data_IF_104072659665
#
_entry.id   IF_104072659665
#
_cell.length_a   1.000
_cell.length_b   1.000
_cell.length_c   1.000
_cell.angle_alpha   90.00
_cell.angle_beta   90.00
_cell.angle_gamma   90.00
#
_symmetry.space_group_name_H-M   'P 1'
#
loop_
_entity.id
_entity.type
_entity.pdbx_description
1 polymer ?
#
# COMPACT_ATOMS: atom_id res chain seq x y z
N UNK A 1 12.40 28.71 -7.90
CA UNK A 1 12.47 27.69 -7.10
C UNK A 1 11.51 26.87 -6.98
N UNK A 2 11.07 25.86 -7.73
CA UNK A 2 9.55 25.76 -7.93
C UNK A 2 9.56 24.04 -6.77
N UNK A 3 8.83 24.43 -5.83
CA UNK A 3 8.05 23.59 -5.14
C UNK A 3 8.24 22.63 -4.17
N UNK A 4 9.62 23.26 -3.16
CA UNK A 4 10.10 22.24 -1.94
C UNK A 4 8.75 21.63 -0.96
N UNK A 5 8.24 22.80 -0.47
CA UNK A 5 7.49 22.93 0.19
C UNK A 5 5.87 21.98 0.37
N UNK A 6 5.65 23.14 -0.71
CA UNK A 6 3.99 23.07 -0.68
C UNK A 6 3.79 21.96 -1.83
N UNK A 7 4.42 21.03 -2.39
CA UNK A 7 4.39 19.56 -3.14
C UNK A 7 4.41 18.46 -2.03
N UNK A 8 5.43 18.31 -1.38
CA UNK A 8 5.36 17.60 -0.01
C UNK A 8 4.14 17.77 0.39
N UNK A 9 3.77 18.77 0.87
CA UNK A 9 2.57 19.01 2.01
C UNK A 9 1.13 18.49 0.99
N UNK A 10 1.11 18.94 -0.28
CA UNK A 10 0.10 18.64 -0.82
C UNK A 10 0.34 16.84 -1.29
N UNK A 11 1.59 16.38 -1.87
CA UNK A 11 1.05 14.83 -1.11
C UNK A 11 0.85 13.84 -0.22
N UNK A 12 0.90 14.30 1.17
CA UNK A 12 0.81 14.35 2.38
C UNK A 12 -0.37 14.44 2.58
N UNK A 13 -1.65 15.29 2.03
CA UNK A 13 -2.84 15.84 2.20
C UNK A 13 -3.62 14.87 1.30
N UNK A 14 -2.78 14.57 0.17
CA UNK A 14 -3.34 13.52 -0.78
C UNK A 14 -3.67 12.11 -0.12
N UNK A 15 -2.61 11.59 0.40
CA UNK A 15 -2.11 10.61 1.22
C UNK A 15 -3.66 10.50 1.89
N UNK A 16 -3.74 11.23 3.18
CA UNK A 16 -4.72 11.80 4.04
C UNK A 16 -5.98 11.05 3.45
N UNK A 17 -6.17 12.21 2.61
CA UNK A 17 -7.81 11.96 1.65
C UNK A 17 -7.89 9.98 1.05
N UNK A 18 -7.18 9.75 0.66
CA UNK A 18 -6.70 8.16 0.46
C UNK A 18 -7.06 7.12 1.79
N UNK A 19 -6.24 7.53 3.11
CA UNK A 19 -6.30 7.14 3.94
C UNK A 19 -7.52 6.43 4.76
N UNK A 20 -8.45 7.59 4.54
CA UNK A 20 -10.08 7.51 4.90
C UNK A 20 -10.75 6.95 4.05
N UNK A 21 -10.71 6.74 2.24
CA UNK A 21 -11.07 5.74 1.98
C UNK A 21 -10.61 4.39 2.04
N UNK A 22 -9.34 3.86 2.00
CA UNK A 22 -9.47 2.71 2.55
C UNK A 22 -9.59 2.47 3.42
N UNK A 23 -9.71 3.03 5.03
CA UNK A 23 -10.49 2.93 5.90
C UNK A 23 -11.85 2.42 5.81
N UNK A 24 -12.58 3.25 5.09
CA UNK A 24 -13.93 3.16 4.57
C UNK A 24 -14.03 1.60 4.11
N UNK A 25 -13.27 1.44 2.67
CA UNK A 25 -13.04 0.12 2.08
C UNK A 25 -12.99 -0.56 2.68
N UNK A 26 -11.77 -0.94 3.76
CA UNK A 26 -11.53 -1.90 4.97
C UNK A 26 -13.13 -2.91 5.60
N UNK A 27 -13.43 -1.08 6.07
CA UNK A 27 -14.51 -1.25 6.80
C UNK A 27 -16.04 -2.04 6.32
N UNK A 28 -16.34 -2.12 4.84
CA UNK A 28 -17.24 -2.10 3.73
C UNK A 28 -16.87 -4.06 3.72
N UNK A 29 -15.81 -4.37 3.86
CA UNK A 29 -15.02 -6.03 3.78
C UNK A 29 -15.95 -7.06 4.63
N UNK A 30 -16.34 -8.49 4.32
CA UNK A 30 -17.59 -9.02 5.03
C UNK A 30 -16.27 -9.48 5.63
N UNK A 31 -14.92 -9.58 5.36
CA UNK A 31 -14.27 -10.78 6.13
C UNK A 31 -13.57 -9.77 7.37
N UNK A 32 -13.26 -8.33 6.85
CA UNK A 32 -12.81 -7.59 8.31
C UNK A 32 -13.79 -6.86 9.51
N UNK A 33 -15.26 -7.15 8.79
CA UNK A 33 -16.37 -6.87 9.86
C UNK A 33 -16.26 -7.80 10.88
N UNK A 34 -15.90 -9.32 10.81
CA UNK A 34 -16.07 -9.87 11.92
C UNK A 34 -14.77 -9.66 12.88
N UNK A 35 -14.09 -9.08 12.63
CA UNK A 35 -12.88 -9.03 13.21
C UNK A 35 -13.25 -7.81 14.21
N UNK A 36 -12.39 -8.22 15.86
CA UNK A 36 -13.14 -6.88 16.46
C UNK A 36 -12.17 -6.05 16.23
N UNK A 37 -12.92 -4.67 16.97
CA UNK A 37 -12.36 -3.52 16.78
C UNK A 37 -10.98 -3.02 16.76
N UNK A 38 -10.59 -3.58 18.54
CA UNK A 38 -9.11 -3.55 18.60
C UNK A 38 -8.19 -4.30 17.44
N UNK A 39 -8.44 -5.13 16.82
CA UNK A 39 -7.97 -5.81 15.77
C UNK A 39 -7.80 -5.22 14.59
N UNK A 40 -9.44 -4.56 14.32
CA UNK A 40 -9.35 -3.94 13.35
C UNK A 40 -8.47 -2.39 13.16
N UNK A 41 -8.10 -1.91 14.52
CA UNK A 41 -7.21 -0.59 14.40
C UNK A 41 -6.17 -1.12 14.30
N UNK A 42 -5.74 -2.22 15.00
CA UNK A 42 -4.03 -2.45 14.59
C UNK A 42 -4.00 -3.08 13.45
N UNK A 43 -4.60 -3.29 12.42
CA UNK A 43 -4.32 -3.92 11.77
C UNK A 43 -4.27 -3.05 10.43
N UNK A 44 -5.17 -2.02 10.36
CA UNK A 44 -4.83 -0.16 9.97
C UNK A 44 -3.56 -0.27 10.20
N UNK A 45 -2.85 0.09 10.84
CA UNK A 45 -1.75 0.98 11.66
C UNK A 45 -1.13 0.25 11.02
N UNK A 46 -1.29 -1.11 10.82
CA UNK A 46 0.35 -2.12 10.28
C UNK A 46 0.20 -1.64 9.17
N UNK A 47 -1.13 -1.60 8.20
CA UNK A 47 -0.82 -2.21 6.93
C UNK A 47 -0.91 -0.90 6.24
N UNK A 48 -1.36 0.33 6.32
CA UNK A 48 -1.75 1.32 5.90
C UNK A 48 -1.17 2.17 4.91
N UNK A 49 0.36 1.98 5.17
CA UNK A 49 1.91 2.55 3.98
C UNK A 49 1.35 1.55 2.93
N UNK A 50 1.13 0.20 3.04
CA UNK A 50 1.31 -1.42 1.90
C UNK A 50 -0.03 -0.89 0.93
N UNK A 51 -1.07 -0.61 1.79
CA UNK A 51 -2.58 -0.21 0.96
C UNK A 51 -2.56 0.94 0.07
N UNK A 52 -1.99 2.21 0.90
CA UNK A 52 -1.37 3.46 -0.27
C UNK A 52 -0.78 3.38 -1.01
N UNK A 53 0.61 2.46 -1.07
CA UNK A 53 1.58 2.24 -1.65
C UNK A 53 0.86 1.56 -2.82
N UNK A 54 0.49 0.25 -2.93
CA UNK A 54 0.04 -0.67 -3.47
C UNK A 54 -0.86 0.22 -4.43
N UNK A 55 -1.89 0.96 -4.03
CA UNK A 55 -3.09 1.96 -4.48
C UNK A 55 -2.46 2.99 -5.99
N UNK A 56 -1.05 3.44 -5.50
CA UNK A 56 -0.64 3.77 -6.68
C UNK A 56 -0.06 3.40 -7.33
N UNK A 57 0.98 2.19 -7.09
CA UNK A 57 1.67 1.32 -7.85
C UNK A 57 0.43 0.70 -8.90
N UNK A 58 -0.49 -0.07 -8.45
CA UNK A 58 -1.68 -0.62 -9.54
C UNK A 58 -1.99 0.56 -10.63
N UNK A 59 -2.46 1.76 -10.13
CA UNK A 59 -2.97 2.49 -10.61
C UNK A 59 -2.18 3.06 -11.68
N UNK A 60 -0.88 2.98 -11.74
CA UNK A 60 0.57 3.42 -12.33
C UNK A 60 0.83 2.52 -13.38
N UNK A 61 0.45 1.34 -13.38
CA UNK A 61 0.57 0.11 -14.71
C UNK A 61 0.33 0.58 -16.00
N UNK A 62 -0.65 1.72 -16.19
CA UNK A 62 -0.59 2.06 -17.56
C UNK A 62 -0.08 3.25 -17.70
N UNK A 63 0.96 3.86 -17.12
CA UNK A 63 2.11 4.99 -16.89
C UNK A 63 3.02 4.62 -17.03
N UNK A 64 4.01 4.07 -17.55
CA UNK A 64 5.35 3.78 -17.46
C UNK A 64 6.80 5.01 -17.21
N UNK A 65 7.17 5.03 -15.86
CA UNK A 65 8.53 5.46 -16.07
C UNK A 65 7.65 6.99 -14.93
N UNK A 66 6.18 6.71 -14.08
CA UNK A 66 5.87 7.95 -13.70
C UNK A 66 5.00 7.17 -12.28
N UNK A 67 5.01 7.66 -11.25
CA UNK A 67 3.80 7.10 -9.59
C UNK A 67 2.95 8.05 -10.19
N UNK A 68 1.46 7.54 -10.30
CA UNK A 68 0.21 7.98 -10.33
C UNK A 68 -0.11 8.40 -8.56
N UNK A 69 -0.30 9.69 -8.20
CA UNK A 69 -0.31 9.77 -6.72
C UNK A 69 -1.88 9.99 -6.24
N UNK A 70 -2.43 10.85 -7.37
CA UNK A 70 -4.09 11.02 -7.39
C UNK A 70 -4.73 11.23 -9.29
N UNK A 71 -5.89 11.15 -9.32
CA UNK A 71 -6.38 11.62 -10.40
C UNK A 71 -6.02 13.33 -10.77
N UNK A 72 -4.78 13.03 -12.06
CA UNK A 72 -4.49 13.77 -12.98
C UNK A 72 -2.86 14.35 -11.98
N UNK A 73 -2.31 13.99 -10.93
CA UNK A 73 -1.46 14.01 -10.33
C UNK A 73 -0.35 12.87 -10.47
N UNK A 74 0.57 13.12 -10.89
CA UNK A 74 1.78 11.98 -11.24
C UNK A 74 3.01 12.48 -10.09
N UNK A 75 4.07 11.56 -10.54
CA UNK A 75 5.27 11.81 -9.93
C UNK A 75 6.58 11.31 -10.69
N UNK A 76 7.33 11.90 -11.63
CA UNK A 76 8.58 11.48 -11.92
C UNK A 76 9.93 11.09 -11.49
N UNK A 77 10.45 10.46 -11.89
CA UNK A 77 11.50 9.98 -11.15
C UNK A 77 13.01 11.41 -11.04
N UNK A 78 12.56 12.35 -11.91
CA UNK A 78 13.26 12.80 -12.27
C UNK A 78 12.55 14.14 -10.92
N UNK A 79 11.30 14.26 -10.99
CA UNK A 79 10.95 15.13 -9.93
C UNK A 79 10.93 14.90 -8.45
N UNK A 80 11.12 13.35 -8.70
CA UNK A 80 11.34 12.82 -7.45
C UNK A 80 12.82 12.87 -6.53
N UNK A 81 14.09 12.77 -7.20
CA UNK A 81 15.08 12.94 -6.92
C UNK A 81 15.20 14.65 -6.77
N UNK A 82 14.60 15.34 -7.19
CA UNK A 82 14.51 16.83 -6.82
C UNK A 82 13.86 17.16 -5.43
N UNK A 83 13.31 16.21 -5.31
CA UNK A 83 12.01 16.50 -3.60
C UNK A 83 13.11 15.39 -2.32
N UNK A 84 14.67 14.92 -3.11
CA UNK A 84 14.51 13.71 -2.19
C UNK A 84 13.84 12.28 -1.79
N UNK A 85 12.79 11.96 -2.82
CA UNK A 85 11.92 10.83 -2.52
C UNK A 85 12.58 10.02 -3.66
N UNK A 86 13.79 10.13 -4.79
CA UNK A 86 14.15 9.64 -5.65
C UNK A 86 14.05 7.63 -4.92
N UNK A 87 14.84 7.49 -4.09
CA UNK A 87 15.05 6.05 -3.67
C UNK A 87 13.55 5.18 -3.81
N UNK A 88 12.65 6.21 -3.08
CA UNK A 88 11.15 5.15 -2.65
C UNK A 88 10.66 5.43 -4.30
N UNK A 89 10.41 6.29 -4.90
CA UNK A 89 9.51 6.26 -5.91
C UNK A 89 10.34 5.56 -7.22
N UNK A 90 11.79 5.14 -7.15
CA UNK A 90 12.26 4.28 -8.34
C UNK A 90 11.87 2.83 -7.58
N UNK A 91 12.34 2.55 -6.17
CA UNK A 91 11.14 1.46 -5.87
C UNK A 91 9.95 0.96 -6.08
N UNK A 92 9.39 2.29 -6.05
CA UNK A 92 7.76 1.81 -6.50
C UNK A 92 7.83 1.78 -8.18
N UNK A 93 8.33 2.27 -8.67
CA UNK A 93 8.38 2.15 -10.50
C UNK A 93 8.52 0.46 -10.74
N UNK A 94 9.57 0.48 -10.00
CA UNK A 94 10.25 -0.92 -9.59
C UNK A 94 9.00 -2.30 -9.48
N UNK A 95 8.62 -2.16 -8.02
CA UNK A 95 7.99 -2.82 -7.94
C UNK A 95 6.10 -2.66 -9.19
N UNK A 96 5.86 -1.21 -9.66
CA UNK A 96 5.26 -1.30 -10.80
C UNK A 96 4.96 -2.07 -11.91
N UNK A 97 6.26 -2.07 -12.31
CA UNK A 97 6.66 -2.91 -13.81
C UNK A 97 6.62 -4.14 -13.15
N UNK A 98 6.65 -5.04 -11.76
CA UNK A 98 6.92 -6.44 -11.51
C UNK A 98 4.89 -6.91 -11.71
N UNK A 99 4.14 -5.71 -11.45
CA UNK A 99 2.95 -6.12 -11.55
C UNK A 99 2.11 -5.99 -12.99
N UNK A 100 3.33 -5.50 -13.81
CA UNK A 100 2.82 -4.68 -14.79
C UNK A 100 2.92 -6.31 -16.06
N UNK A 101 4.20 -6.96 -15.70
CA UNK A 101 4.77 -8.11 -16.17
C UNK A 101 3.88 -8.89 -15.62
N UNK A 102 3.56 -9.18 -14.64
CA UNK A 102 2.31 -10.39 -14.18
C UNK A 102 0.90 -10.41 -14.41
N UNK A 103 0.73 -8.99 -15.44
CA UNK A 103 -0.44 -8.44 -15.85
C UNK A 103 -1.58 -8.53 -14.40
N UNK A 104 -1.06 -8.08 -13.87
CA UNK A 104 -2.14 -8.36 -12.48
C UNK A 104 -3.26 -7.42 -12.95
N UNK A 105 -4.86 -8.15 -12.69
CA UNK A 105 -6.11 -7.43 -12.64
C UNK A 105 -6.85 -6.75 -11.64
N UNK A 106 -7.88 -6.60 -11.53
CA UNK A 106 -8.48 -5.96 -10.34
C UNK A 106 -8.56 -7.26 -9.25
N UNK A 107 -9.24 -8.06 -9.97
CA UNK A 107 -9.87 -9.18 -8.64
C UNK A 107 -8.40 -9.54 -8.27
N UNK A 108 -7.25 -9.45 -8.43
CA UNK A 108 -6.17 -10.41 -8.08
C UNK A 108 -5.35 -9.49 -7.13
N UNK A 109 -5.42 -8.12 -7.23
CA UNK A 109 -5.13 -6.56 -7.02
C UNK A 109 -5.97 -6.43 -5.17
N UNK A 110 -7.34 -6.65 -5.81
CA UNK A 110 -7.82 -6.34 -4.51
C UNK A 110 -8.03 -7.37 -3.79
N UNK A 111 -7.88 -8.61 -4.29
CA UNK A 111 -7.41 -10.11 -3.18
C UNK A 111 -6.29 -9.47 -2.40
N UNK A 112 -5.07 -9.10 -2.91
CA UNK A 112 -3.28 -8.94 -2.58
C UNK A 112 -4.02 -7.91 -1.67
N UNK A 113 -4.59 -6.93 -1.51
CA UNK A 113 -5.36 -5.50 -0.60
C UNK A 113 -5.62 -6.47 0.96
N UNK A 114 -6.65 -7.47 0.73
CA UNK A 114 -7.22 -8.14 1.27
C UNK A 114 -6.04 -9.03 2.32
N UNK A 115 -4.93 -9.69 1.61
CA UNK A 115 -4.00 -10.53 2.22
C UNK A 115 -3.15 -9.46 3.04
N UNK A 116 -3.06 -8.31 2.29
CA UNK A 116 -1.90 -7.66 2.88
C UNK A 116 -2.60 -7.36 4.03
N UNK A 117 -4.36 -6.62 4.24
CA UNK A 117 -4.77 -5.97 5.18
C UNK A 117 -4.83 -7.02 6.51
N UNK A 118 -5.12 -8.10 6.30
CA UNK A 118 -5.28 -9.57 7.47
C UNK A 118 -4.32 -10.28 7.39
N UNK A 119 -2.91 -9.43 7.83
CA UNK A 119 -1.86 -10.14 8.53
C UNK A 119 -1.54 -11.18 10.38
N UNK A 120 -1.46 -11.75 10.40
CA UNK A 120 -1.91 -12.39 12.01
C UNK A 120 -0.74 -11.77 12.82
N UNK A 121 0.76 -11.47 12.41
CA UNK A 121 1.85 -10.91 12.67
C UNK A 121 1.89 -9.41 13.14
N UNK A 122 0.71 -8.68 12.50
CA UNK A 122 0.30 -7.05 13.08
C UNK A 122 0.45 -7.14 14.54
N UNK A 123 1.32 -6.44 14.57
CA UNK A 123 1.43 -5.69 16.06
C UNK A 123 0.05 -5.23 16.94
N UNK A 124 -0.02 -5.64 18.37
CA UNK A 124 -1.26 -5.42 19.38
C UNK A 124 -2.65 -6.57 18.79
N UNK A 125 -2.41 -7.29 17.98
CA UNK A 125 -3.64 -8.40 17.84
C UNK A 125 -3.92 -9.09 19.18
N UNK A 126 -5.26 -8.74 19.61
CA UNK A 126 -5.84 -10.02 20.39
C UNK A 126 -6.24 -10.89 20.02
N UNK A 127 -6.81 -11.22 18.88
CA UNK A 127 -6.90 -12.03 17.96
C UNK A 127 -6.37 -12.60 16.82
N UNK A 128 -5.17 -12.90 16.42
CA UNK A 128 -4.21 -13.18 15.92
C UNK A 128 -4.98 -14.40 15.53
N UNK A 129 -5.11 -15.76 15.65
CA UNK A 129 -5.86 -17.01 14.71
C UNK A 129 -7.05 -16.30 14.34
N UNK A 130 -7.72 -15.67 14.51
CA UNK A 130 -8.89 -15.36 13.80
C UNK A 130 -8.75 -14.12 12.61
N UNK A 131 -7.82 -13.73 12.88
CA UNK A 131 -7.03 -13.04 11.50
C UNK A 131 -6.49 -14.00 10.53
N UNK A 132 -5.52 -14.80 10.98
CA UNK A 132 -5.23 -15.96 10.27
C UNK A 132 -6.29 -16.46 9.32
N UNK A 133 -7.08 -17.14 10.23
CA UNK A 133 -8.24 -17.94 9.43
C UNK A 133 -8.79 -17.01 8.22
N UNK A 134 -9.05 -15.99 8.22
CA UNK A 134 -9.61 -14.36 7.55
C UNK A 134 -8.59 -14.77 6.49
N UNK A 135 -7.41 -14.61 6.72
CA UNK A 135 -6.44 -14.39 5.63
C UNK A 135 -6.63 -15.49 4.59
N UNK A 136 -6.46 -16.54 5.93
CA UNK A 136 -6.50 -18.36 4.77
C UNK A 136 -7.52 -18.15 3.70
N UNK A 137 -8.97 -17.41 3.74
CA UNK A 137 -10.41 -17.22 2.92
C UNK A 137 -9.71 -16.50 1.88
N UNK A 138 -9.07 -16.34 2.41
CA UNK A 138 -8.35 -14.56 0.89
C UNK A 138 -7.35 -15.21 -0.01
N UNK A 139 -6.11 -15.61 0.86
CA UNK A 139 -5.22 -16.88 0.17
C UNK A 139 -6.04 -18.01 -1.35
N UNK A 140 -7.15 -18.86 -0.15
CA UNK A 140 -7.89 -19.93 -1.02
C UNK A 140 -8.66 -18.95 -2.34
N UNK A 141 -9.36 -17.74 -1.39
CA UNK A 141 -10.08 -17.14 -3.50
C UNK A 141 -9.19 -16.52 -3.84
N UNK A 142 -8.05 -16.01 -3.69
CA UNK A 142 -7.39 -15.72 -4.98
C UNK A 142 -6.44 -16.61 -5.64
N UNK A 143 -6.28 -18.11 -5.01
CA UNK A 143 -5.83 -19.18 -5.54
C UNK A 143 -6.86 -19.64 -6.19
N UNK A 144 -8.03 -20.05 -5.61
CA UNK A 144 -8.99 -20.21 -6.91
C UNK A 144 -9.47 -19.60 -8.41
N UNK A 145 -9.20 -18.51 -7.57
CA UNK A 145 -9.50 -17.35 -8.78
C UNK A 145 -8.58 -17.55 -10.07
N UNK A 146 -7.33 -17.59 -9.76
CA UNK A 146 -6.11 -17.92 -10.85
C UNK A 146 -6.05 -19.00 -11.34
N UNK A 147 -6.24 -20.53 -10.44
CA UNK A 147 -6.45 -21.42 -11.24
C UNK A 147 -7.95 -21.63 -12.10
N UNK A 148 -8.76 -20.83 -12.21
CA UNK A 148 -9.97 -20.62 -13.07
C UNK A 148 -9.79 -19.69 -14.25
N UNK A 149 -9.22 -18.71 -13.87
CA UNK A 149 -9.04 -17.74 -14.66
C UNK A 149 -7.50 -17.32 -15.70
N UNK A 150 -6.51 -17.84 -15.35
CA UNK A 150 -5.24 -18.24 -15.94
C UNK A 150 -4.50 -19.90 -15.80
N UNK A 151 -5.33 -20.61 -16.40
CA UNK A 151 -5.06 -22.32 -16.25
C UNK A 151 -3.61 -22.49 -16.83
N UNK A 152 -3.03 -21.42 -17.63
CA UNK A 152 -2.08 -21.98 -18.92
C UNK A 152 -0.55 -21.40 -17.47
N UNK A 153 -0.62 -20.61 -16.83
CA UNK A 153 0.04 -19.50 -16.02
C UNK A 153 0.02 -20.02 -14.34
N UNK A 154 -0.08 -21.93 -14.30
CA UNK A 154 0.16 -22.48 -12.79
C UNK A 154 0.68 -22.06 -11.87
N UNK A 155 2.17 -21.03 -11.85
CA UNK A 155 2.66 -20.15 -11.39
C UNK A 155 2.17 -19.15 -10.43
N UNK A 156 1.31 -18.56 -11.53
CA UNK A 156 0.97 -17.08 -10.63
C UNK A 156 0.21 -16.79 -9.77
N UNK A 157 -0.66 -17.56 -9.08
CA UNK A 157 -1.03 -17.51 -7.46
C UNK A 157 0.67 -17.31 -6.56
N UNK A 158 1.64 -17.85 -6.62
CA UNK A 158 2.77 -18.13 -6.10
C UNK A 158 3.60 -16.60 -6.60
N UNK A 159 3.85 -16.31 -7.60
CA UNK A 159 4.00 -15.21 -7.96
C UNK A 159 3.31 -13.72 -7.64
N UNK A 160 2.55 -13.64 -7.62
CA UNK A 160 1.61 -12.60 -7.02
C UNK A 160 1.75 -12.37 -5.51
N UNK A 161 1.85 -13.58 -4.49
CA UNK A 161 2.42 -13.91 -3.13
C UNK A 161 3.96 -13.15 -3.19
N UNK A 162 4.64 -13.70 -3.83
CA UNK A 162 5.79 -13.20 -3.81
C UNK A 162 6.27 -11.50 -3.87
N UNK A 163 5.04 -10.68 -4.23
CA UNK A 163 4.94 -9.18 -4.65
C UNK A 163 4.56 -8.89 -3.49
N UNK A 164 3.98 -9.64 -2.34
CA UNK A 164 3.86 -8.90 -0.64
C UNK A 164 4.90 -8.27 0.20
N UNK A 165 6.22 -9.50 -0.07
CA UNK A 165 7.45 -8.97 0.79
C UNK A 165 7.97 -7.92 0.03
N UNK A 166 7.67 -7.63 -1.61
CA UNK A 166 8.41 -6.61 -2.34
C UNK A 166 7.89 -5.30 -1.80
N UNK A 167 6.58 -5.00 -1.73
CA UNK A 167 5.66 -4.19 -1.35
C UNK A 167 6.04 -3.84 0.32
N UNK A 168 6.01 -4.65 1.14
CA UNK A 168 6.71 -4.42 2.38
C UNK A 168 7.72 -3.54 2.41
N UNK A 169 9.08 -3.88 1.70
CA UNK A 169 10.42 -3.42 1.52
C UNK A 169 10.29 -1.66 0.70
N UNK A 170 9.20 -2.09 -0.37
CA UNK A 170 9.24 -0.47 -0.86
C UNK A 170 8.72 0.45 0.15
N UNK A 171 7.52 -0.13 0.89
CA UNK A 171 6.76 0.57 2.01
C UNK A 171 7.54 1.20 3.38
N UNK A 172 8.75 0.18 3.79
CA UNK A 172 9.81 0.68 4.83
C UNK A 172 10.66 2.09 3.86
N UNK A 173 11.14 1.66 2.91
CA UNK A 173 11.92 2.69 2.30
C UNK A 173 11.23 4.24 2.22
N UNK A 174 9.83 4.09 1.89
CA UNK A 174 8.79 5.17 1.83
C UNK A 174 8.89 6.06 3.41
N UNK A 175 8.71 5.12 4.64
CA UNK A 175 8.65 5.36 5.58
C UNK A 175 9.61 6.12 6.14
N UNK A 176 11.01 5.61 5.98
CA UNK A 176 11.94 5.96 6.66
C UNK A 176 12.40 7.98 5.88
N UNK A 177 12.24 7.79 4.34
CA UNK A 177 12.34 8.86 3.86
C UNK A 177 11.39 9.84 4.29
N UNK A 178 10.53 9.65 4.38
CA UNK A 178 8.94 10.67 4.55
C UNK A 178 9.62 11.07 6.41
N UNK A 179 9.85 10.33 6.95
CA UNK A 179 10.21 10.36 8.40
C UNK A 179 11.73 11.32 8.62
N UNK A 180 12.63 11.36 7.92
CA UNK A 180 13.76 12.05 7.29
C UNK A 180 12.88 13.43 7.56
N UNK A 181 11.98 13.38 6.10
CA UNK A 181 11.35 15.15 5.68
C UNK A 181 11.17 15.53 7.18
N UNK A 182 10.30 14.86 7.63
CA UNK A 182 9.48 15.40 8.82
C UNK A 182 10.80 16.13 9.77
N UNK A 183 11.48 15.23 9.93
CA UNK A 183 12.68 16.15 11.11
C UNK A 183 13.64 17.17 10.51
N UNK A 184 13.38 17.30 9.18
CA UNK A 184 13.98 18.55 8.56
C UNK A 184 13.01 19.80 8.99
N UNK A 185 11.54 19.42 9.10
CA UNK A 185 10.82 20.40 9.33
C UNK A 185 9.71 20.58 7.81
N UNK A 186 10.50 19.57 6.89
CA UNK A 186 10.04 19.98 5.80
C UNK A 186 8.02 19.17 5.22
N UNK A 187 7.78 18.67 6.05
CA UNK A 187 6.78 18.04 6.40
C UNK A 187 5.58 18.84 7.86
N UNK A 188 4.14 18.75 7.02
CA UNK A 188 3.04 19.15 7.16
C UNK A 188 3.03 18.93 9.14
N UNK A 189 2.58 19.91 9.47
CA UNK A 189 2.80 19.50 11.08
C UNK A 189 1.22 18.97 11.53
N UNK A 190 0.22 18.51 10.95
CA UNK A 190 -0.82 17.56 11.82
C UNK A 190 -1.68 17.05 10.10
N UNK A 191 -1.22 15.78 10.40
CA UNK A 191 -1.90 14.82 9.34
C UNK A 191 -2.00 14.09 10.07
N UNK A 192 -3.22 13.26 9.28
CA UNK A 192 -3.45 11.44 9.51
C UNK A 192 -1.93 10.42 9.56
N UNK A 193 -1.41 10.78 8.36
CA UNK A 193 -0.46 10.48 7.74
C UNK A 193 1.14 10.01 9.09
N UNK A 194 0.79 11.61 9.42
CA UNK A 194 2.34 12.12 9.83
C UNK A 194 1.95 11.52 11.68
N UNK A 195 0.66 11.01 11.61
CA UNK A 195 0.47 10.30 12.86
C UNK A 195 0.81 8.78 12.86
N UNK A 196 0.53 8.45 11.75
CA UNK A 196 0.86 6.82 11.62
C UNK A 196 2.21 7.21 11.57
N UNK A 197 3.03 7.48 10.95
CA UNK A 197 4.46 7.83 10.86
C UNK A 197 5.15 7.42 12.19
N UNK A 198 4.24 8.25 12.84
CA UNK A 198 5.32 8.32 14.18
C UNK A 198 4.98 7.15 15.38
N UNK A 199 4.13 6.85 15.02
CA UNK A 199 3.99 5.49 16.22
C UNK A 199 3.56 5.63 17.26
N UNK A 200 2.55 6.75 17.46
CA UNK A 200 1.87 7.68 18.65
C UNK A 200 0.58 6.86 18.00
N UNK A 201 0.42 5.74 18.92
CA UNK A 201 -1.09 5.03 18.36
C UNK A 201 -1.39 3.87 19.82
#
# INVERSE_FOLDING_TARGET
TVGGPDFLSNLCNIADHRLYKIVKWCKSLPLFKNITIDDQIALLINAWCELLLFSCCFRSMSSPGEIRVSLGKCISLSQARELGLGPAIERMLNFTEHLRRLRVDRYEYVAMKVIVLLTSDASDLREPEKVRASQEKALQALQHYTLAHYPDIPSKFGELLLRIPDLQRTCQVGKEMLSIKNKEGEGPSFNLLMELLRGDH
#
